data_IF_222251226031
#
_entry.id   IF_222251226031
#
_cell.length_a   1.000
_cell.length_b   1.000
_cell.length_c   1.000
_cell.angle_alpha   90.00
_cell.angle_beta   90.00
_cell.angle_gamma   90.00
#
_symmetry.space_group_name_H-M   'P 1'
#
loop_
_entity.id
_entity.type
_entity.pdbx_description
1 polymer ?
#
# COMPACT_ATOMS: atom_id res chain seq x y z
N UNK A 1 28.04 -2.37 10.06
CA UNK A 1 26.73 -1.96 9.72
C UNK A 1 26.65 -0.82 11.20
N UNK A 2 26.71 0.39 10.80
CA UNK A 2 26.02 0.86 11.89
C UNK A 2 24.65 0.58 12.31
N UNK A 3 23.91 -0.30 13.10
CA UNK A 3 23.03 -0.25 13.56
C UNK A 3 21.96 1.63 13.90
N UNK A 4 21.77 1.84 12.93
CA UNK A 4 20.84 3.52 13.14
C UNK A 4 20.04 2.50 14.61
N UNK A 5 19.61 3.54 15.58
CA UNK A 5 18.92 3.21 16.44
C UNK A 5 17.53 3.22 15.84
N UNK A 6 16.65 2.08 16.04
CA UNK A 6 14.95 2.46 15.79
C UNK A 6 14.91 3.58 15.70
N UNK A 7 14.48 3.70 14.83
CA UNK A 7 13.95 5.65 14.68
C UNK A 7 12.53 5.25 15.07
N UNK A 8 12.03 6.09 16.14
CA UNK A 8 10.50 6.01 16.06
C UNK A 8 10.17 7.48 15.56
N UNK A 9 8.54 7.11 14.93
CA UNK A 9 7.94 8.42 14.73
C UNK A 9 6.67 8.11 14.72
N UNK A 10 6.01 9.24 15.57
CA UNK A 10 5.16 9.92 16.19
C UNK A 10 4.21 10.41 15.15
N UNK A 11 2.87 9.60 14.52
CA UNK A 11 1.48 10.23 14.46
C UNK A 11 0.90 11.24 15.13
N UNK A 12 0.35 12.64 14.82
CA UNK A 12 -0.32 13.69 15.76
C UNK A 12 -1.28 12.99 15.99
N UNK A 13 -1.70 12.84 17.43
CA UNK A 13 -3.00 11.63 18.01
C UNK A 13 -4.38 12.10 17.11
N UNK A 14 -4.70 13.45 16.45
CA UNK A 14 -5.75 13.85 15.72
C UNK A 14 -5.86 12.63 14.69
N UNK A 15 -4.46 12.12 13.89
CA UNK A 15 -4.45 11.65 13.05
C UNK A 15 -4.94 10.13 13.12
N UNK A 16 -4.62 9.35 14.31
CA UNK A 16 -4.81 8.44 14.68
C UNK A 16 -6.19 8.22 15.08
N UNK A 17 -6.99 9.30 16.41
CA UNK A 17 -8.14 9.16 15.96
C UNK A 17 -8.94 9.32 15.03
N UNK A 18 -8.65 9.73 13.87
CA UNK A 18 -9.28 9.69 12.93
C UNK A 18 -9.53 8.28 11.92
N UNK A 19 -8.12 7.81 12.42
CA UNK A 19 -8.36 6.29 11.64
C UNK A 19 -9.35 5.41 12.24
N UNK A 20 -9.22 5.47 13.62
CA UNK A 20 -10.71 5.16 14.47
C UNK A 20 -12.10 5.51 13.98
N UNK A 21 -12.62 6.88 13.97
CA UNK A 21 -13.32 7.51 13.53
C UNK A 21 -13.74 7.29 12.32
N UNK A 22 -12.55 6.61 11.30
CA UNK A 22 -13.32 6.89 9.75
C UNK A 22 -13.06 5.18 9.47
N UNK A 23 -12.98 4.14 10.58
CA UNK A 23 -12.68 2.97 10.19
C UNK A 23 -11.65 3.30 9.18
N UNK A 24 -10.20 3.14 9.32
CA UNK A 24 -9.64 3.31 8.06
C UNK A 24 -9.23 2.54 7.15
N UNK A 25 -8.88 1.09 8.07
CA UNK A 25 -8.71 -0.14 7.61
C UNK A 25 -9.70 -0.49 6.52
N UNK A 26 -10.97 -0.06 6.56
CA UNK A 26 -11.79 -0.47 5.56
C UNK A 26 -11.74 0.40 4.30
N UNK A 27 -10.54 0.77 4.20
CA UNK A 27 -10.68 1.86 3.27
C UNK A 27 -9.25 1.32 2.05
N UNK A 28 -9.44 1.48 0.74
CA UNK A 28 -8.70 0.63 0.14
C UNK A 28 -8.56 1.95 -1.42
N UNK A 29 -9.54 1.45 -2.31
CA UNK A 29 -9.72 1.65 -3.80
C UNK A 29 -10.38 3.15 -3.59
N UNK A 30 -11.13 3.40 -3.03
CA UNK A 30 -12.13 4.51 -3.13
C UNK A 30 -12.74 5.39 -1.53
N UNK A 31 -12.94 6.30 -2.19
CA UNK A 31 -13.25 7.47 -1.19
C UNK A 31 -14.86 7.36 -0.81
N UNK A 32 -15.38 6.24 -1.52
CA UNK A 32 -16.99 6.11 -1.26
C UNK A 32 -16.72 4.97 -0.19
N UNK A 33 -15.65 4.32 -0.17
CA UNK A 33 -15.74 3.57 0.99
C UNK A 33 -16.08 3.82 2.64
N UNK A 34 -15.57 5.36 2.33
CA UNK A 34 -15.47 6.32 3.79
C UNK A 34 -16.86 6.40 4.02
N UNK A 35 -17.91 6.31 2.92
CA UNK A 35 -19.52 6.48 3.13
C UNK A 35 -20.08 5.35 4.11
N UNK A 36 -19.89 4.17 3.53
CA UNK A 36 -20.09 2.56 3.92
C UNK A 36 -19.39 2.42 5.25
N UNK A 37 -18.21 2.19 5.53
CA UNK A 37 -17.52 2.22 6.77
C UNK A 37 -18.13 3.74 7.95
N UNK A 38 -18.36 4.96 7.79
CA UNK A 38 -18.62 5.25 8.62
C UNK A 38 -20.38 5.07 9.00
N UNK A 39 -21.08 4.30 8.26
CA UNK A 39 -22.56 3.75 8.34
C UNK A 39 -22.48 2.88 9.42
N UNK A 40 -21.19 1.77 9.21
CA UNK A 40 -20.79 0.53 9.92
C UNK A 40 -20.47 1.35 11.30
N UNK A 41 -19.91 2.12 11.40
CA UNK A 41 -19.18 2.65 13.11
C UNK A 41 -20.79 3.18 13.43
N UNK A 42 -21.57 3.86 12.73
CA UNK A 42 -22.74 4.70 13.37
C UNK A 42 -23.88 3.18 14.09
N UNK A 43 -23.46 2.31 13.40
CA UNK A 43 -24.25 0.99 13.88
C UNK A 43 -23.80 0.51 15.12
N UNK A 44 -22.24 -0.04 15.01
CA UNK A 44 -21.23 -0.17 16.07
C UNK A 44 -21.41 0.35 17.32
N UNK A 45 -21.47 1.82 17.28
CA UNK A 45 -21.60 3.09 18.15
C UNK A 45 -22.97 2.94 19.12
N UNK A 46 -24.13 2.45 17.69
CA UNK A 46 -25.05 2.52 18.19
C UNK A 46 -25.69 1.45 19.22
N UNK A 47 -24.49 0.24 18.92
CA UNK A 47 -24.89 -1.17 19.43
C UNK A 47 -24.20 -1.05 20.45
N UNK A 48 -23.27 -0.41 21.03
CA UNK A 48 -22.13 -0.08 21.79
C UNK A 48 -23.08 0.63 22.88
N UNK A 49 -23.77 1.88 22.96
CA UNK A 49 -24.89 2.32 23.52
C UNK A 49 -25.77 1.57 23.72
N UNK A 50 -26.85 0.55 23.01
CA UNK A 50 -27.54 0.21 23.37
C UNK A 50 -27.37 -0.95 24.45
N UNK A 51 -26.90 -1.22 24.90
CA UNK A 51 -26.29 -2.67 25.59
C UNK A 51 -27.32 -2.78 26.42
N UNK A 52 -28.22 -4.10 26.23
CA UNK A 52 -29.29 -4.67 27.38
C UNK A 52 -29.06 -4.79 28.26
N UNK A 53 -28.93 -4.28 29.42
CA UNK A 53 -28.95 -4.49 31.17
C UNK A 53 -29.10 -6.07 31.53
N UNK A 54 -29.92 -6.52 30.66
CA UNK A 54 -30.71 -7.62 31.13
C UNK A 54 -29.80 -8.97 30.48
N UNK A 55 -28.51 -8.70 29.81
CA UNK A 55 -27.79 -9.22 29.33
C UNK A 55 -25.84 -9.83 30.77
N UNK A 56 -26.05 -8.21 31.35
CA UNK A 56 -25.59 -8.62 32.89
C UNK A 56 -25.92 -9.63 33.80
N UNK A 57 -26.73 -10.35 33.83
CA UNK A 57 -27.66 -10.74 34.82
C UNK A 57 -27.58 -12.54 34.68
N UNK A 58 -26.62 -12.92 33.82
CA UNK A 58 -26.59 -14.47 33.48
C UNK A 58 -25.56 -14.88 34.11
N UNK A 59 -25.84 -15.50 35.15
CA UNK A 59 -24.31 -16.07 36.09
C UNK A 59 -23.64 -17.27 35.96
N UNK A 60 -23.14 -17.16 34.63
CA UNK A 60 -22.16 -17.94 34.09
C UNK A 60 -20.73 -17.23 34.19
N UNK A 61 -19.94 -17.35 35.39
CA UNK A 61 -18.74 -16.88 35.57
C UNK A 61 -17.48 -16.97 33.95
N UNK A 62 -17.55 -17.78 33.67
CA UNK A 62 -16.51 -18.47 32.42
C UNK A 62 -17.10 -17.28 31.50
N UNK A 63 -18.27 -17.53 30.89
CA UNK A 63 -18.80 -16.66 30.00
C UNK A 63 -18.64 -15.32 30.19
N UNK A 64 -18.63 -14.65 31.50
CA UNK A 64 -18.66 -13.69 31.53
C UNK A 64 -16.80 -12.61 31.65
N UNK A 65 -16.54 -13.74 32.15
CA UNK A 65 -14.85 -13.48 32.17
C UNK A 65 -14.19 -13.59 30.89
N UNK A 66 -14.43 -14.25 30.01
CA UNK A 66 -14.56 -14.18 27.97
C UNK A 66 -14.76 -12.88 27.83
N UNK A 67 -15.73 -12.47 28.23
CA UNK A 67 -16.65 -11.34 27.43
C UNK A 67 -15.91 -10.10 28.09
N UNK A 68 -15.54 -10.04 29.27
CA UNK A 68 -14.96 -8.97 29.87
C UNK A 68 -13.01 -9.09 29.11
N UNK A 69 -13.06 -9.70 29.00
CA UNK A 69 -11.32 -10.28 28.54
C UNK A 69 -11.49 -9.47 27.25
N UNK A 70 -12.85 -9.94 26.49
CA UNK A 70 -12.56 -9.06 24.61
C UNK A 70 -13.03 -7.65 24.79
N UNK A 71 -13.22 -7.34 25.96
CA UNK A 71 -14.10 -5.83 25.86
C UNK A 71 -12.56 -5.06 26.26
N UNK A 72 -11.49 -5.89 27.38
CA UNK A 72 -10.57 -5.05 27.87
C UNK A 72 -9.60 -5.12 26.88
N UNK A 73 -9.19 -6.09 26.07
CA UNK A 73 -8.70 -6.22 24.68
C UNK A 73 -8.77 -5.45 23.78
N UNK A 74 -10.19 -4.73 23.58
CA UNK A 74 -10.79 -3.65 22.53
C UNK A 74 -9.91 -2.29 23.30
N UNK A 75 -10.25 -2.09 24.59
CA UNK A 75 -9.44 -1.12 25.09
C UNK A 75 -8.36 -0.81 25.32
N UNK A 76 -7.44 -1.73 25.33
CA UNK A 76 -5.95 -1.87 25.10
C UNK A 76 -5.18 -1.61 23.87
N UNK A 77 -6.44 -2.43 22.81
CA UNK A 77 -5.60 -1.62 21.30
C UNK A 77 -6.50 -0.40 21.06
N UNK A 78 -7.24 0.41 21.76
CA UNK A 78 -7.91 1.74 21.64
C UNK A 78 -6.63 2.79 22.33
N UNK A 79 -5.89 1.95 23.03
CA UNK A 79 -4.65 3.02 24.33
C UNK A 79 -3.51 2.81 23.28
N UNK A 80 -3.38 1.54 22.71
CA UNK A 80 -2.37 1.23 21.82
C UNK A 80 -2.05 2.17 20.42
N UNK A 81 -3.97 2.41 19.94
CA UNK A 81 -3.75 3.56 18.61
C UNK A 81 -3.03 4.40 19.04
N UNK A 82 -3.45 4.89 20.60
CA UNK A 82 -2.98 6.33 20.53
C UNK A 82 -1.68 6.66 21.46
N UNK A 83 -1.15 5.52 21.77
CA UNK A 83 0.28 5.61 22.40
C UNK A 83 1.26 4.35 21.77
N UNK A 84 1.21 4.01 20.31
CA UNK A 84 2.08 3.42 19.29
C UNK A 84 2.44 4.47 18.27
N UNK A 85 3.78 4.33 18.25
CA UNK A 85 4.25 4.80 17.49
C UNK A 85 3.47 4.60 15.75
N UNK A 86 3.89 5.12 14.95
CA UNK A 86 3.30 5.33 13.61
C UNK A 86 4.20 4.28 12.66
N UNK A 87 5.67 4.50 13.11
CA UNK A 87 6.38 3.97 12.68
C UNK A 87 7.81 3.30 14.16
N UNK A 88 8.01 2.04 13.77
CA UNK A 88 9.19 1.61 14.39
C UNK A 88 10.20 1.11 13.52
N UNK A 89 11.47 1.46 13.65
CA UNK A 89 12.83 0.76 12.84
C UNK A 89 12.01 1.50 11.57
N UNK A 90 12.22 0.33 10.45
CA UNK A 90 11.91 0.52 9.18
C UNK A 90 10.07 -0.27 8.87
N UNK A 91 9.83 -0.58 10.02
CA UNK A 91 8.48 -1.20 10.18
C UNK A 91 7.46 -0.05 10.07
N UNK A 92 6.16 -0.29 8.58
CA UNK A 92 5.24 1.38 9.02
C UNK A 92 3.95 0.78 9.08
N UNK A 93 2.87 1.25 8.79
CA UNK A 93 1.54 1.37 8.91
C UNK A 93 0.91 0.50 10.24
N UNK A 94 2.11 0.54 11.61
CA UNK A 94 1.77 -0.08 12.80
C UNK A 94 -0.03 0.40 12.85
N UNK A 95 -0.04 1.53 13.25
CA UNK A 95 -1.46 1.90 13.81
C UNK A 95 -2.54 1.63 12.99
N UNK A 96 -2.73 1.39 11.60
CA UNK A 96 -2.92 0.74 10.97
C UNK A 96 -3.78 -0.59 11.09
N UNK A 97 -2.58 -1.52 11.17
CA UNK A 97 -2.88 -3.13 11.87
C UNK A 97 -3.61 -2.83 13.07
N UNK A 98 -2.89 -2.18 13.98
CA UNK A 98 -3.77 -2.37 15.36
C UNK A 98 -5.01 -1.94 15.21
N UNK A 99 -5.83 -1.35 14.66
CA UNK A 99 -7.07 -0.61 14.36
C UNK A 99 -7.82 -1.44 13.41
N UNK A 100 -7.00 -2.50 12.89
CA UNK A 100 -7.89 -3.78 12.43
C UNK A 100 -8.49 -4.24 13.79
N UNK A 101 -7.32 -4.71 15.10
CA UNK A 101 -7.50 -5.75 15.74
C UNK A 101 -8.15 -4.97 16.97
N UNK A 102 -8.66 -3.77 17.23
CA UNK A 102 -9.22 -2.67 17.62
C UNK A 102 -10.81 -2.87 16.95
N UNK A 103 -11.16 -3.38 15.84
CA UNK A 103 -12.98 -3.40 15.55
C UNK A 103 -12.89 -5.22 15.36
N UNK A 104 -11.90 -5.94 15.05
CA UNK A 104 -12.31 -7.48 15.20
C UNK A 104 -12.43 -7.79 17.11
N UNK A 105 -11.86 -7.18 17.79
CA UNK A 105 -12.15 -7.34 19.00
C UNK A 105 -13.30 -6.52 19.66
N UNK A 106 -13.94 -5.53 19.30
CA UNK A 106 -15.31 -4.85 19.47
C UNK A 106 -16.24 -5.51 18.68
N UNK A 107 -15.94 -6.03 17.53
CA UNK A 107 -17.32 -6.99 17.04
C UNK A 107 -17.45 -8.26 17.78
N UNK A 108 -16.52 -8.89 18.06
CA UNK A 108 -16.29 -10.19 18.69
C UNK A 108 -17.28 -9.68 20.03
N UNK A 109 -16.89 -8.65 20.81
CA UNK A 109 -17.61 -8.27 22.23
C UNK A 109 -18.71 -8.42 21.96
N UNK A 110 -19.38 -7.39 20.74
CA UNK A 110 -20.40 -7.29 20.34
C UNK A 110 -21.65 -8.53 20.03
N UNK A 111 -20.86 -9.49 19.17
CA UNK A 111 -21.94 -10.45 18.68
C UNK A 111 -21.95 -11.18 20.16
N UNK A 112 -21.16 -11.30 21.74
CA UNK A 112 -21.77 -12.46 22.22
C UNK A 112 -22.95 -11.44 23.02
N UNK A 113 -23.39 -9.91 23.01
CA UNK A 113 -24.58 -9.52 23.68
C UNK A 113 -26.11 -9.46 22.78
N UNK A 114 -25.28 -9.71 21.42
CA UNK A 114 -26.75 -9.33 20.69
C UNK A 114 -26.84 -10.08 19.37
N UNK A 115 -25.84 -11.36 20.01
CA UNK A 115 -26.76 -12.49 19.09
C UNK A 115 -28.23 -13.15 18.78
N UNK A 116 -28.58 -12.57 19.98
CA UNK A 116 -30.27 -13.04 20.20
C UNK A 116 -31.05 -12.00 19.96
N UNK A 117 -30.61 -11.05 20.44
CA UNK A 117 -31.32 -9.12 20.48
C UNK A 117 -30.62 -8.60 19.68
N UNK A 118 -30.46 -8.60 18.50
CA UNK A 118 -29.98 -7.99 17.43
C UNK A 118 -31.77 -8.36 16.59
N UNK A 119 -32.64 -7.42 16.58
CA UNK A 119 -33.25 -7.68 14.90
C UNK A 119 -33.11 -7.93 14.06
N UNK A 120 -33.73 -8.82 13.78
CA UNK A 120 -33.70 -9.47 12.42
C UNK A 120 -33.34 -8.55 11.20
N UNK A 121 -34.24 -7.11 11.13
CA UNK A 121 -33.53 -6.08 10.38
C UNK A 121 -32.25 -5.26 10.20
N UNK A 122 -31.58 -5.43 11.53
CA UNK A 122 -30.44 -4.50 11.72
C UNK A 122 -29.32 -6.17 11.33
N UNK A 123 -29.67 -7.00 11.79
CA UNK A 123 -29.07 -8.04 10.99
C UNK A 123 -28.63 -8.60 9.16
N UNK A 124 -29.76 -8.47 8.52
CA UNK A 124 -30.21 -8.04 7.37
C UNK A 124 -29.53 -6.59 6.46
N UNK A 125 -29.49 -5.62 7.14
CA UNK A 125 -28.47 -4.44 7.16
C UNK A 125 -26.84 -4.99 7.15
N UNK A 126 -26.89 -5.46 8.08
CA UNK A 126 -25.25 -4.83 8.44
C UNK A 126 -24.96 -6.48 7.33
N UNK A 127 -25.94 -7.67 6.92
CA UNK A 127 -25.00 -8.56 6.04
C UNK A 127 -25.38 -7.78 4.29
N UNK A 128 -26.37 -6.99 3.98
CA UNK A 128 -26.39 -6.07 3.04
C UNK A 128 -25.15 -5.23 2.98
N UNK A 129 -24.80 -4.44 3.94
CA UNK A 129 -23.72 -3.94 3.79
C UNK A 129 -21.92 -4.28 3.61
N UNK A 130 -21.97 -5.15 3.96
CA UNK A 130 -20.70 -6.49 4.10
C UNK A 130 -20.92 -7.12 2.64
N UNK A 131 -21.82 -7.81 2.15
CA UNK A 131 -21.79 -7.92 0.81
C UNK A 131 -22.00 -7.20 -0.50
N UNK A 132 -22.23 -5.90 0.17
CA UNK A 132 -22.01 -4.32 -1.35
C UNK A 132 -20.92 -4.18 -0.86
N UNK A 133 -20.47 -4.15 -0.26
CA UNK A 133 -18.60 -3.33 0.24
C UNK A 133 -17.76 -4.76 -0.46
N UNK A 134 -17.95 -5.61 -0.63
CA UNK A 134 -17.85 -7.18 -1.33
C UNK A 134 -17.38 -6.83 -2.33
N UNK A 135 -18.63 -6.95 -3.05
CA UNK A 135 -19.06 -6.86 -4.55
C UNK A 135 -18.11 -5.37 -5.24
N UNK A 136 -18.36 -4.28 -4.36
CA UNK A 136 -17.83 -3.29 -4.51
C UNK A 136 -16.10 -3.24 -4.73
N UNK A 137 -15.45 -4.26 -3.90
CA UNK A 137 -14.13 -4.14 -3.48
C UNK A 137 -13.82 -5.16 -4.77
N UNK A 138 -14.56 -6.39 -5.01
CA UNK A 138 -14.01 -6.90 -6.52
C UNK A 138 -13.87 -6.90 -7.37
N UNK A 139 -15.12 -5.25 -7.86
CA UNK A 139 -15.32 -4.76 -9.34
C UNK A 139 -13.69 -3.93 -8.85
N UNK A 140 -13.81 -3.33 -7.71
CA UNK A 140 -12.46 -2.21 -7.79
C UNK A 140 -11.37 -3.08 -8.33
N UNK A 141 -11.24 -4.63 -8.33
CA UNK A 141 -9.98 -5.37 -8.16
C UNK A 141 -10.12 -5.56 -9.12
N UNK A 142 -10.90 -6.20 -9.82
CA UNK A 142 -11.33 -6.66 -11.55
C UNK A 142 -11.02 -5.36 -12.63
N UNK A 143 -10.94 -4.09 -12.11
CA UNK A 143 -10.82 -3.41 -12.98
C UNK A 143 -8.96 -2.99 -12.62
N UNK A 144 -8.37 -3.13 -11.80
CA UNK A 144 -7.05 -2.79 -11.36
C UNK A 144 -6.45 -4.12 -12.27
N UNK A 145 -7.09 -5.24 -11.81
CA UNK A 145 -6.54 -6.47 -13.07
C UNK A 145 -5.95 -5.92 -14.38
N UNK A 146 -6.64 -5.14 -14.88
CA UNK A 146 -6.96 -5.27 -16.12
C UNK A 146 -5.42 -4.41 -16.62
N UNK A 147 -5.41 -3.27 -15.76
CA UNK A 147 -3.98 -2.28 -15.85
C UNK A 147 -2.68 -2.93 -15.41
N UNK A 148 -2.61 -3.71 -14.42
CA UNK A 148 -1.57 -4.92 -14.01
C UNK A 148 -1.17 -5.87 -14.81
N UNK A 149 -2.22 -6.39 -15.44
CA UNK A 149 -1.76 -7.29 -16.68
C UNK A 149 -1.38 -6.70 -17.48
N UNK A 150 -2.01 -5.47 -18.06
CA UNK A 150 -1.58 -4.58 -19.20
C UNK A 150 -0.11 -4.13 -18.71
N UNK A 151 0.24 -4.18 -17.41
CA UNK A 151 1.73 -3.79 -16.47
C UNK A 151 3.00 -5.06 -16.96
N UNK A 152 2.00 -6.25 -16.45
CA UNK A 152 3.24 -7.52 -16.56
C UNK A 152 3.45 -7.55 -18.26
N UNK A 153 2.14 -7.22 -18.87
CA UNK A 153 2.55 -7.85 -20.44
C UNK A 153 3.57 -7.03 -21.03
N UNK A 154 4.57 -5.97 -20.52
CA UNK A 154 5.44 -5.27 -20.79
C UNK A 154 7.00 -6.29 -20.59
N UNK A 155 6.54 -7.45 -20.19
CA UNK A 155 7.40 -8.43 -20.19
C UNK A 155 7.46 -9.09 -21.59
N UNK A 156 6.99 -9.00 -22.88
CA UNK A 156 7.22 -8.99 -23.97
C UNK A 156 8.21 -8.17 -24.58
N UNK A 157 8.39 -7.20 -24.72
CA UNK A 157 9.40 -6.29 -24.81
C UNK A 157 11.27 -6.27 -24.03
N UNK A 158 10.63 -6.87 -23.53
CA UNK A 158 12.07 -7.43 -22.23
C UNK A 158 13.09 -8.88 -22.82
N UNK A 159 14.45 -8.36 -23.08
CA UNK A 159 15.09 -9.53 -23.19
C UNK A 159 15.45 -10.20 -21.72
N UNK A 160 15.52 -11.73 -22.11
CA UNK A 160 15.58 -12.38 -20.56
C UNK A 160 17.15 -11.85 -20.29
N UNK A 161 17.95 -12.48 -19.03
CA UNK A 161 18.98 -12.16 -18.21
C UNK A 161 19.08 -10.03 -17.89
N UNK A 162 18.42 -9.65 -18.15
CA UNK A 162 18.06 -8.11 -18.21
C UNK A 162 18.11 -7.65 -17.13
N UNK A 163 19.01 -6.36 -16.61
CA UNK A 163 18.39 -5.71 -15.43
C UNK A 163 17.48 -4.61 -15.93
N UNK A 164 16.67 -4.31 -14.69
CA UNK A 164 15.28 -3.81 -14.93
C UNK A 164 15.32 -2.64 -13.98
N UNK A 165 14.87 -1.21 -13.91
CA UNK A 165 14.82 -0.61 -12.52
C UNK A 165 13.23 -0.06 -13.32
N UNK A 166 12.18 -0.22 -12.20
CA UNK A 166 10.81 0.54 -11.97
C UNK A 166 11.23 1.62 -11.31
N UNK A 167 10.57 2.70 -12.19
CA UNK A 167 10.57 3.88 -11.62
C UNK A 167 8.68 4.26 -11.13
N UNK A 168 8.35 4.62 -10.44
CA UNK A 168 7.19 5.15 -9.65
C UNK A 168 6.74 6.47 -10.05
N UNK A 169 6.89 7.18 -11.61
CA UNK A 169 6.56 8.06 -11.46
C UNK A 169 5.29 8.92 -10.60
N UNK A 170 4.16 8.39 -10.19
CA UNK A 170 3.09 8.95 -9.19
C UNK A 170 2.99 7.90 -8.58
N UNK A 171 2.41 7.81 -7.23
CA UNK A 171 1.48 7.10 -5.81
C UNK A 171 0.39 7.49 -6.65
N UNK A 172 -0.18 8.04 -7.09
CA UNK A 172 -1.79 8.24 -7.38
C UNK A 172 -1.50 7.77 -8.74
N UNK A 173 -2.11 6.37 -9.44
CA UNK A 173 -2.36 6.32 -10.90
C UNK A 173 -3.88 6.67 -11.21
N UNK A 174 -3.30 7.71 -12.57
CA UNK A 174 -4.76 8.27 -13.15
C UNK A 174 -4.67 7.49 -14.94
N UNK A 175 -5.64 6.82 -15.70
CA UNK A 175 -6.19 6.65 -17.11
C UNK A 175 -7.26 7.09 -16.89
N UNK A 176 -7.01 8.16 -18.45
CA UNK A 176 -7.86 9.01 -18.68
C UNK A 176 -8.69 10.25 -17.94
N UNK A 177 -7.87 10.51 -16.81
CA UNK A 177 -8.55 11.74 -15.89
C UNK A 177 -9.20 10.93 -14.25
N UNK A 178 -9.64 10.03 -15.17
CA UNK A 178 -9.77 9.17 -13.28
C UNK A 178 -8.93 8.23 -12.52
N UNK A 179 -9.03 8.30 -11.49
CA UNK A 179 -7.94 8.32 -9.90
C UNK A 179 -8.51 6.14 -10.35
N UNK A 180 -7.54 5.27 -10.40
CA UNK A 180 -7.43 4.20 -10.24
C UNK A 180 -7.52 3.84 -9.07
N UNK A 181 -6.87 4.50 -7.98
CA UNK A 181 -6.74 3.85 -6.38
C UNK A 181 -6.13 5.11 -5.43
N UNK A 182 -7.04 4.81 -4.31
CA UNK A 182 -6.97 5.60 -3.60
C UNK A 182 -6.10 5.85 -2.06
N UNK A 183 -5.78 4.43 -1.28
CA UNK A 183 -4.93 4.51 -0.31
C UNK A 183 -3.70 3.11 -0.79
N UNK A 184 -4.35 1.93 -1.19
CA UNK A 184 -3.46 1.02 -2.18
C UNK A 184 -3.05 1.68 -3.00
N UNK A 185 -1.25 1.11 -3.32
CA UNK A 185 -0.96 0.87 -4.76
C UNK A 185 -0.43 -0.23 -5.51
N UNK A 186 -1.05 -0.88 -6.06
CA UNK A 186 -1.25 -2.01 -6.68
C UNK A 186 -0.14 -2.33 -7.76
N UNK A 187 0.24 -1.41 -8.22
CA UNK A 187 1.32 -1.25 -8.80
C UNK A 187 2.99 -1.20 -8.21
N UNK A 188 2.74 -1.27 -6.73
CA UNK A 188 3.89 -1.32 -6.27
C UNK A 188 4.38 -2.99 -6.27
N UNK A 189 5.70 -2.63 -7.28
CA UNK A 189 6.53 -3.36 -6.60
C UNK A 189 5.84 -5.22 -7.98
N UNK A 190 4.99 -4.67 -8.75
CA UNK A 190 4.53 -5.36 -9.72
C UNK A 190 5.33 -5.82 -10.93
N UNK A 191 6.35 -5.29 -11.18
CA UNK A 191 7.83 -5.74 -11.68
C UNK A 191 8.15 -7.62 -11.41
N UNK A 192 7.92 -7.56 -9.82
CA UNK A 192 8.48 -8.84 -9.29
C UNK A 192 7.52 -9.81 -10.83
N UNK A 193 6.22 -9.92 -10.87
CA UNK A 193 5.82 -10.80 -11.69
C UNK A 193 6.64 -11.30 -12.89
N UNK A 194 6.92 -9.12 -13.59
CA UNK A 194 7.63 -9.78 -14.76
C UNK A 194 9.26 -10.48 -14.98
N UNK A 195 9.42 -10.13 -13.56
CA UNK A 195 10.82 -10.68 -12.94
C UNK A 195 10.95 -12.37 -12.87
N UNK A 196 9.63 -12.96 -12.30
CA UNK A 196 9.06 -14.35 -11.72
C UNK A 196 9.54 -14.96 -13.29
N UNK A 197 8.71 -14.49 -14.96
CA UNK A 197 8.50 -15.03 -15.74
C UNK A 197 9.50 -15.34 -16.58
N UNK A 198 10.79 -13.84 -16.67
CA UNK A 198 11.30 -13.98 -17.75
C UNK A 198 12.74 -14.11 -17.32
N UNK A 199 12.86 -14.52 -16.47
CA UNK A 199 14.72 -14.83 -16.15
C UNK A 199 15.36 -13.64 -15.83
N UNK A 200 14.77 -12.41 -15.21
CA UNK A 200 15.51 -11.14 -14.95
C UNK A 200 15.78 -10.63 -13.72
N UNK A 201 16.78 -9.71 -13.49
CA UNK A 201 16.77 -8.93 -12.13
C UNK A 201 16.23 -7.40 -11.87
N UNK A 202 15.25 -7.37 -11.06
CA UNK A 202 14.60 -5.92 -10.68
C UNK A 202 15.45 -5.46 -9.70
N UNK A 203 15.86 -3.96 -9.61
CA UNK A 203 16.35 -3.50 -8.61
C UNK A 203 15.27 -3.03 -7.77
N UNK A 204 14.21 -3.33 -7.90
CA UNK A 204 12.94 -2.60 -6.71
C UNK A 204 12.76 -3.48 -5.76
N UNK A 205 13.17 -4.72 -5.14
CA UNK A 205 13.12 -5.29 -4.36
C UNK A 205 13.36 -4.44 -3.01
N UNK A 206 12.51 -4.37 -2.30
CA UNK A 206 12.38 -3.44 -1.46
C UNK A 206 12.98 -4.05 -0.17
N UNK A 207 12.25 -5.14 0.20
CA UNK A 207 12.93 -6.88 1.16
C UNK A 207 14.50 -6.43 0.99
N UNK A 208 15.32 -6.27 -0.02
CA UNK A 208 16.64 -6.51 0.33
C UNK A 208 17.45 -5.68 0.68
N UNK A 209 16.57 -4.25 1.11
CA UNK A 209 17.26 -3.06 1.63
C UNK A 209 17.09 -2.94 2.87
N UNK A 210 15.80 -4.17 3.45
CA UNK A 210 16.14 -3.62 4.96
C UNK A 210 16.40 -5.03 6.03
N UNK A 211 16.82 -4.34 6.67
CA UNK A 211 17.62 -4.76 7.79
C UNK A 211 16.66 -6.22 8.07
N UNK A 212 15.71 -6.06 8.51
CA UNK A 212 14.86 -7.20 8.99
C UNK A 212 14.19 -8.41 8.20
N UNK A 213 14.45 -8.47 6.84
CA UNK A 213 14.06 -9.23 5.92
C UNK A 213 15.68 -10.10 5.80
N UNK A 214 15.57 -11.70 5.50
CA UNK A 214 16.92 -12.43 5.38
C UNK A 214 17.36 -12.38 4.21
N UNK A 215 16.73 -11.35 3.26
CA UNK A 215 16.96 -11.22 1.83
C UNK A 215 17.88 -9.46 1.69
N UNK A 216 19.25 -9.61 1.07
CA UNK A 216 20.30 -8.31 1.26
C UNK A 216 20.68 -8.29 -0.26
N UNK A 217 20.99 -6.86 -0.49
CA UNK A 217 21.84 -6.23 -1.72
C UNK A 217 23.36 -6.51 -1.14
N UNK A 218 23.95 -6.91 -2.05
CA UNK A 218 25.26 -6.46 -1.36
C UNK A 218 25.37 -5.02 -1.32
N UNK A 219 26.17 -4.55 -0.37
CA UNK A 219 26.51 -3.17 -0.23
C UNK A 219 26.39 -2.01 -1.29
N UNK A 220 27.57 -2.72 -2.16
CA UNK A 220 28.21 -1.92 -3.52
C UNK A 220 27.66 -1.96 -4.66
N UNK A 221 26.05 -2.97 -4.27
CA UNK A 221 24.96 -2.97 -5.33
C UNK A 221 23.70 -2.26 -5.13
N UNK A 222 23.68 -2.13 -3.51
CA UNK A 222 22.07 -1.41 -3.48
C UNK A 222 21.76 -0.43 -3.79
N UNK A 223 20.68 -0.50 -5.30
CA UNK A 223 20.21 0.29 -5.59
C UNK A 223 19.57 2.01 -5.08
N UNK A 224 19.33 1.62 -3.90
CA UNK A 224 18.16 2.36 -2.65
C UNK A 224 19.74 3.37 -2.11
N UNK A 225 20.74 3.00 -2.35
CA UNK A 225 21.65 4.02 -1.74
C UNK A 225 22.25 3.97 -3.16
N UNK A 226 22.59 3.73 -4.19
CA UNK A 226 23.19 4.25 -5.03
C UNK A 226 22.06 5.26 -6.01
N UNK A 227 21.20 4.83 -6.56
CA UNK A 227 20.10 5.60 -7.31
C UNK A 227 19.35 6.46 -6.67
N UNK A 228 19.23 6.31 -5.36
CA UNK A 228 18.22 6.90 -4.49
C UNK A 228 16.64 6.27 -4.24
N UNK A 229 15.83 7.15 -4.10
CA UNK A 229 14.24 6.74 -3.79
C UNK A 229 13.14 7.09 -4.89
N UNK A 230 13.63 5.78 -5.81
CA UNK A 230 12.83 5.59 -7.36
C UNK A 230 11.37 4.99 -6.47
N UNK A 231 10.85 4.92 -5.58
CA UNK A 231 9.51 4.61 -5.03
C UNK A 231 8.41 5.78 -4.67
N UNK A 232 9.47 6.51 -4.46
CA UNK A 232 8.71 7.82 -4.53
C UNK A 232 9.21 9.28 -5.23
N UNK A 233 10.03 8.72 -6.64
CA UNK A 233 10.05 9.92 -6.97
C UNK A 233 10.93 10.85 -6.58
N UNK A 234 12.16 10.49 -5.72
CA UNK A 234 13.24 11.54 -4.64
C UNK A 234 14.47 11.11 -5.02
N UNK A 235 15.49 12.37 -5.44
CA UNK A 235 16.55 12.41 -5.98
C UNK A 235 17.35 11.14 -6.75
N UNK A 236 16.42 10.52 -7.90
CA UNK A 236 16.88 9.36 -8.52
C UNK A 236 17.85 9.88 -9.10
N UNK A 237 19.22 9.47 -9.44
CA UNK A 237 20.38 9.41 -10.50
C UNK A 237 20.62 7.81 -11.18
N UNK A 238 19.82 7.75 -12.20
CA UNK A 238 20.07 6.50 -13.04
C UNK A 238 21.83 6.37 -13.22
N UNK A 239 22.33 7.26 -14.16
CA UNK A 239 23.97 6.65 -14.24
C UNK A 239 25.07 6.47 -12.93
N UNK A 240 24.44 7.51 -11.61
CA UNK A 240 24.99 6.56 -11.14
C UNK A 240 25.29 5.26 -10.76
N UNK A 241 24.12 4.11 -10.76
CA UNK A 241 24.69 3.07 -10.58
C UNK A 241 25.51 2.19 -12.14
N UNK A 242 25.91 2.89 -12.77
CA UNK A 242 26.89 1.91 -13.65
C UNK A 242 27.98 2.88 -13.50
N UNK A 243 28.17 3.98 -13.03
CA UNK A 243 29.58 4.46 -12.64
C UNK A 243 29.81 3.90 -11.30
N UNK A 244 28.82 3.56 -10.26
CA UNK A 244 29.56 2.93 -9.14
C UNK A 244 30.30 1.12 -9.23
N UNK A 245 29.12 0.87 -10.14
CA UNK A 245 28.95 -0.72 -10.12
C UNK A 245 29.53 -1.71 -11.65
N UNK A 246 29.76 -0.53 -12.17
CA UNK A 246 29.69 -1.04 -13.91
C UNK A 246 28.90 -1.99 -14.03
N UNK A 247 27.28 -2.04 -14.13
CA UNK A 247 26.08 -2.91 -14.30
C UNK A 247 25.67 -1.16 -15.21
N UNK A 248 25.12 -1.79 -16.30
CA UNK A 248 23.91 -0.86 -17.24
C UNK A 248 22.72 -1.51 -16.64
N UNK A 249 21.50 -0.85 -16.99
CA UNK A 249 20.40 -1.29 -16.26
C UNK A 249 20.01 -0.74 -17.68
N UNK A 250 19.50 -2.05 -18.62
CA UNK A 250 19.10 -2.49 -20.00
C UNK A 250 17.67 -1.87 -19.53
N UNK A 251 16.65 -2.18 -18.67
CA UNK A 251 15.49 -1.03 -19.01
C UNK A 251 14.85 -0.61 -18.31
N UNK A 252 14.51 0.67 -18.46
CA UNK A 252 13.46 1.19 -17.20
C UNK A 252 12.38 0.88 -17.89
N UNK A 253 11.61 0.23 -16.41
CA UNK A 253 9.61 0.95 -16.79
C UNK A 253 9.19 2.22 -15.66
N UNK A 254 8.62 3.04 -16.37
CA UNK A 254 7.59 3.84 -15.58
C UNK A 254 6.47 3.62 -15.54
N UNK A 255 6.00 4.03 -14.73
CA UNK A 255 4.62 3.57 -13.74
C UNK A 255 4.28 5.13 -13.19
N UNK A 256 3.17 5.69 -13.75
CA UNK A 256 2.19 6.68 -13.35
C UNK A 256 2.02 7.73 -14.79
N UNK A 257 0.84 8.70 -14.06
CA UNK A 257 0.67 9.70 -15.59
C UNK A 257 1.99 11.20 -15.39
N UNK A 258 2.60 11.66 -16.00
CA UNK A 258 3.25 12.56 -16.25
C UNK A 258 2.59 14.29 -15.91
N UNK A 259 1.14 14.30 -15.49
CA UNK A 259 1.19 15.67 -15.50
C UNK A 259 0.01 16.20 -14.24
N UNK A 260 0.14 15.03 -13.02
CA UNK A 260 -0.94 15.68 -11.95
C UNK A 260 -0.59 15.95 -10.64
N UNK A 261 0.69 16.29 -10.44
CA UNK A 261 1.34 16.55 -9.49
C UNK A 261 2.82 17.86 -9.61
N UNK A 262 1.90 19.08 -9.78
CA UNK A 262 2.59 20.10 -9.64
C UNK A 262 3.87 20.06 -9.33
N UNK A 263 3.33 20.10 -7.82
CA UNK A 263 5.49 19.43 -6.45
C UNK A 263 5.89 18.95 -6.94
N UNK A 264 6.20 17.87 -8.23
CA UNK A 264 6.92 16.88 -8.78
C UNK A 264 6.82 16.57 -9.96
N UNK A 265 7.47 18.09 -10.55
CA UNK A 265 7.20 18.37 -12.25
C UNK A 265 8.89 18.82 -12.50
N UNK A 266 9.42 18.57 -11.77
CA UNK A 266 10.77 18.91 -11.41
C UNK A 266 11.41 17.64 -11.54
N UNK A 267 11.05 16.53 -10.30
CA UNK A 267 11.82 15.50 -10.18
C UNK A 267 11.01 14.48 -11.38
N UNK A 268 10.19 14.48 -12.30
CA UNK A 268 9.77 14.00 -13.02
C UNK A 268 10.53 14.72 -14.41
N UNK A 269 10.82 15.91 -14.54
CA UNK A 269 11.26 16.23 -15.50
C UNK A 269 12.81 15.64 -15.68
N UNK A 270 13.58 15.63 -14.44
CA UNK A 270 14.85 15.24 -14.26
C UNK A 270 15.14 13.82 -14.21
N UNK A 271 14.04 13.31 -14.43
CA UNK A 271 13.79 11.69 -14.65
C UNK A 271 13.86 11.61 -16.49
N UNK A 272 12.72 12.43 -17.14
CA UNK A 272 12.89 11.89 -17.91
C UNK A 272 13.63 13.12 -18.81
N UNK A 273 14.64 13.61 -18.38
CA UNK A 273 16.08 13.81 -19.02
C UNK A 273 17.02 12.52 -19.16
N UNK A 274 17.26 12.33 -18.18
CA UNK A 274 17.86 11.15 -17.83
C UNK A 274 17.41 10.28 -19.03
N UNK A 275 16.33 9.73 -19.15
CA UNK A 275 15.49 8.42 -19.92
C UNK A 275 16.00 9.44 -21.68
N UNK A 276 15.48 10.23 -21.57
CA UNK A 276 16.05 10.87 -23.06
C UNK A 276 17.41 11.00 -23.72
N UNK A 277 18.08 11.11 -22.17
CA UNK A 277 19.60 10.92 -22.71
C UNK A 277 20.44 9.87 -22.73
N UNK A 278 19.94 8.40 -22.59
CA UNK A 278 20.72 7.60 -22.60
C UNK A 278 19.45 6.47 -23.28
N UNK A 279 18.34 6.67 -23.00
CA UNK A 279 16.84 5.28 -23.28
C UNK A 279 16.57 6.00 -24.37
N UNK A 280 15.89 4.81 -25.01
CA UNK A 280 14.66 5.08 -26.12
C UNK A 280 13.90 4.35 -25.74
N UNK A 281 12.47 5.08 -25.79
CA UNK A 281 11.57 4.70 -25.81
C UNK A 281 10.84 3.49 -26.60
N UNK A 282 10.64 2.14 -26.02
CA UNK A 282 10.24 1.36 -26.81
C UNK A 282 8.87 0.90 -27.02
N UNK A 283 8.33 0.38 -25.59
CA UNK A 283 6.77 0.67 -25.54
C UNK A 283 5.78 1.58 -25.11
N UNK A 284 4.56 1.71 -25.22
CA UNK A 284 3.59 2.56 -23.88
C UNK A 284 2.84 1.73 -24.24
N UNK A 285 2.12 1.37 -22.77
CA UNK A 285 0.51 0.61 -22.85
C UNK A 285 -0.50 1.20 -23.30
N UNK A 286 -1.37 0.96 -23.93
CA UNK A 286 -2.57 1.31 -24.16
C UNK A 286 -3.60 2.59 -23.18
N UNK A 287 -3.63 2.01 -21.95
CA UNK A 287 -3.88 3.33 -21.51
C UNK A 287 -3.11 4.28 -21.00
N UNK A 288 -1.85 4.40 -21.60
CA UNK A 288 -0.47 5.30 -20.81
C UNK A 288 -0.35 5.35 -19.80
N UNK A 289 -0.48 4.06 -18.61
CA UNK A 289 0.07 4.02 -17.56
C UNK A 289 1.37 3.90 -17.28
N UNK A 290 1.84 3.20 -18.20
CA UNK A 290 3.14 2.53 -18.21
C UNK A 290 4.13 2.91 -19.36
N UNK A 291 5.51 2.50 -19.52
CA UNK A 291 6.34 2.54 -20.79
C UNK A 291 7.33 2.26 -20.07
N UNK A 292 8.24 1.39 -21.27
CA UNK A 292 9.08 0.78 -21.14
C UNK A 292 10.20 1.21 -22.18
N UNK A 293 11.68 2.12 -21.19
CA UNK A 293 12.60 2.46 -22.07
C UNK A 293 13.64 1.46 -22.09
N UNK A 294 14.51 1.35 -23.48
CA UNK A 294 15.34 0.15 -23.78
C UNK A 294 17.06 1.35 -23.69
N UNK A 295 17.80 0.82 -23.11
CA UNK A 295 19.27 1.58 -23.40
C UNK A 295 19.68 1.45 -24.73
N UNK A 296 20.52 3.15 -24.99
CA UNK A 296 20.34 3.12 -26.11
C UNK A 296 22.12 3.35 -26.41
N UNK A 297 22.90 2.15 -26.94
CA UNK A 297 24.22 2.00 -27.13
C UNK A 297 24.70 2.78 -27.67
N UNK A 298 23.91 3.66 -28.86
CA UNK A 298 24.48 4.03 -29.81
C UNK A 298 24.24 5.96 -29.87
N UNK A 299 24.05 6.17 -29.20
CA UNK A 299 23.44 7.55 -28.70
C UNK A 299 24.78 7.74 -27.64
N UNK A 300 25.79 8.71 -28.93
CA UNK A 300 27.35 9.16 -27.88
C UNK A 300 26.80 10.38 -26.92
N UNK A 301 27.51 10.31 -25.48
CA UNK A 301 27.03 11.34 -24.86
C UNK A 301 27.94 12.68 -25.34
N UNK A 302 27.22 13.39 -26.09
CA UNK A 302 27.79 14.33 -25.88
C UNK A 302 28.45 15.10 -25.00
N UNK A 303 29.58 15.13 -24.95
CA UNK A 303 30.44 15.33 -23.05
C UNK A 303 30.82 17.03 -23.93
#
# INVERSE_FOLDING_TARGET
MKQNGATMSWAPIRRNLLYVCCNYSMLSFSKYELLFSGALLVILGLMVFHKDKRILDKKDDTARAFKNGLFMSTVIYLLLIIVMPYRIGDGWYITHRIVLFFYVNLILWLAFFYYETINNLLRKIIITVVIFLTFYNFYNIKIMNIYIEEYVNLKEYIKPHSLILPIRLSSRKEVNGKQLNWLVDPFLHATSYIALENNIITLDNYEADKSFFPTYFHDKMNPYKIIGDFENNHDINIESYFKKTGYKINYIITCGSDNNNINKRKEINDINNQLNKEYTLLYKTVSGLAKIYELNLNKKTDK
#
